data_IF_199546136690
#
_entry.id   IF_199546136690
#
_cell.length_a   1.000
_cell.length_b   1.000
_cell.length_c   1.000
_cell.angle_alpha   90.00
_cell.angle_beta   90.00
_cell.angle_gamma   90.00
#
_symmetry.space_group_name_H-M   'P 1'
#
loop_
_entity.id
_entity.type
_entity.pdbx_description
1 polymer ?
#
# COMPACT_ATOMS: atom_id res chain seq x y z
N UNK A 1 24.07 20.76 -5.43
CA UNK A 1 22.15 21.42 -5.85
C UNK A 1 21.67 21.22 -5.35
N UNK A 2 20.44 21.72 -4.93
CA UNK A 2 19.35 21.05 -3.99
C UNK A 2 18.61 20.98 -5.27
N UNK A 3 17.96 19.64 -5.11
CA UNK A 3 16.93 19.17 -5.70
C UNK A 3 15.36 19.55 -5.52
N UNK A 4 14.88 20.35 -6.02
CA UNK A 4 13.93 20.81 -5.70
C UNK A 4 12.55 19.64 -5.24
N UNK A 5 12.78 18.69 -5.67
CA UNK A 5 11.74 17.74 -5.13
C UNK A 5 12.43 16.68 -4.07
N UNK A 6 13.77 17.24 -3.68
CA UNK A 6 14.12 16.81 -2.01
C UNK A 6 14.18 17.68 -0.90
N UNK A 7 14.11 18.89 -1.40
CA UNK A 7 13.60 19.73 -0.64
C UNK A 7 12.66 20.28 0.59
N UNK A 8 11.51 19.39 0.27
CA UNK A 8 10.68 18.95 1.14
C UNK A 8 9.98 17.84 1.41
N UNK A 9 10.41 17.79 2.42
CA UNK A 9 9.82 15.77 2.84
C UNK A 9 8.65 15.75 3.29
N UNK A 10 7.43 15.38 2.99
CA UNK A 10 6.30 15.17 3.18
C UNK A 10 5.88 15.07 4.93
N UNK A 11 5.13 15.35 5.78
CA UNK A 11 5.34 15.43 6.67
C UNK A 11 4.49 14.11 7.16
N UNK A 12 4.83 13.43 8.36
CA UNK A 12 4.34 11.70 8.73
C UNK A 12 2.51 12.09 8.84
N UNK A 13 2.23 13.55 9.02
CA UNK A 13 0.47 13.49 9.29
C UNK A 13 0.21 13.72 7.86
N UNK A 14 0.28 14.26 6.82
CA UNK A 14 0.24 14.18 5.63
C UNK A 14 0.32 13.16 5.06
N UNK A 15 1.31 12.12 5.37
CA UNK A 15 1.46 11.19 4.49
C UNK A 15 0.26 10.14 4.83
N UNK A 16 -0.34 10.15 6.27
CA UNK A 16 -1.68 9.71 6.90
C UNK A 16 -2.56 10.45 6.16
N UNK A 17 -3.19 11.41 6.08
CA UNK A 17 -4.37 12.29 5.52
C UNK A 17 -4.33 11.47 4.36
N UNK A 18 -3.60 11.71 3.09
CA UNK A 18 -3.36 11.16 1.91
C UNK A 18 -3.49 9.85 1.51
N UNK A 19 -3.16 9.15 2.50
CA UNK A 19 -3.65 7.60 3.02
C UNK A 19 -5.10 7.59 3.01
N UNK A 20 -5.79 7.80 3.77
CA UNK A 20 -6.72 7.65 4.71
C UNK A 20 -8.10 8.41 3.05
N UNK A 21 -7.37 9.51 2.65
CA UNK A 21 -8.06 10.11 1.43
C UNK A 21 -8.27 9.41 0.33
N UNK A 22 -7.08 8.00 -0.32
CA UNK A 22 -6.93 7.38 -1.21
C UNK A 22 -7.68 6.73 -1.02
N UNK A 23 -7.79 5.54 0.23
CA UNK A 23 -8.62 4.72 0.43
C UNK A 23 -10.63 4.83 0.70
N UNK A 24 -10.56 6.04 0.96
CA UNK A 24 -11.74 7.04 0.32
C UNK A 24 -12.18 6.59 -1.34
N UNK A 25 -11.32 7.27 -1.76
CA UNK A 25 -11.73 7.42 -3.74
C UNK A 25 -11.74 5.74 -4.17
N UNK A 26 -10.80 5.27 -3.41
CA UNK A 26 -10.96 3.25 -3.83
C UNK A 26 -12.94 2.79 -3.32
N UNK A 27 -12.91 3.19 -1.74
CA UNK A 27 -14.35 2.62 -1.40
C UNK A 27 -15.26 3.47 -2.78
N UNK A 28 -15.23 3.97 -2.78
CA UNK A 28 -16.27 5.12 -4.02
C UNK A 28 -16.12 5.12 -5.48
N UNK A 29 -15.07 4.34 -5.75
CA UNK A 29 -14.42 4.28 -7.50
C UNK A 29 -15.63 2.88 -7.43
N UNK A 30 -16.40 4.14 -8.38
CA UNK A 30 -17.91 3.27 -9.65
C UNK A 30 -17.53 2.01 -10.41
N UNK A 31 -16.81 1.39 -9.71
CA UNK A 31 -16.42 0.01 -11.28
C UNK A 31 -16.58 -1.37 -10.51
N UNK A 32 -17.37 -2.04 -10.95
CA UNK A 32 -17.61 -3.73 -10.99
C UNK A 32 -16.20 -4.53 -11.58
N UNK A 33 -15.03 -3.31 -11.58
CA UNK A 33 -14.02 -3.95 -12.33
C UNK A 33 -12.65 -3.91 -11.15
N UNK A 34 -11.19 -4.73 -11.08
CA UNK A 34 -10.11 -4.62 -10.45
C UNK A 34 -9.46 -2.96 -10.74
N UNK A 35 -9.40 -2.13 -9.68
CA UNK A 35 -8.43 -1.15 -10.00
C UNK A 35 -6.97 -0.94 -9.67
N UNK A 36 -6.73 -0.53 -11.02
CA UNK A 36 -4.63 -0.73 -10.85
C UNK A 36 -4.50 0.49 -10.16
N UNK A 37 -3.81 0.49 -9.63
CA UNK A 37 -3.21 1.65 -9.19
C UNK A 37 -1.19 1.46 -9.13
N UNK A 38 -0.57 2.46 -9.64
CA UNK A 38 0.65 2.65 -10.43
C UNK A 38 1.15 3.89 -9.48
N UNK A 39 2.39 3.54 -8.78
CA UNK A 39 3.15 4.34 -7.71
C UNK A 39 4.39 3.72 -7.14
N UNK A 40 5.20 4.86 -6.62
CA UNK A 40 6.44 4.58 -6.06
C UNK A 40 6.31 3.41 -4.45
N UNK A 41 7.53 2.18 -4.31
CA UNK A 41 7.93 1.72 -3.12
C UNK A 41 7.58 2.06 -2.06
N UNK A 42 7.98 3.14 -2.07
CA UNK A 42 8.20 4.07 -0.20
C UNK A 42 6.38 3.87 0.12
N UNK A 43 5.78 4.53 -1.02
CA UNK A 43 4.15 5.03 -0.76
C UNK A 43 3.14 3.82 -0.24
N UNK A 44 3.43 2.78 -1.14
CA UNK A 44 2.84 1.14 -1.40
C UNK A 44 3.61 0.60 0.15
N UNK A 45 4.87 0.64 0.61
CA UNK A 45 5.33 0.38 1.45
C UNK A 45 4.49 0.64 2.81
N UNK A 46 4.17 2.04 2.92
CA UNK A 46 3.42 2.93 3.94
C UNK A 46 1.83 2.31 4.08
N UNK A 47 1.43 2.38 2.95
CA UNK A 47 0.30 1.54 2.70
C UNK A 47 -0.26 0.40 3.27
N UNK A 48 0.18 -0.74 2.79
CA UNK A 48 0.22 -2.16 3.12
C UNK A 48 0.28 -2.29 5.50
N UNK A 49 1.51 -1.27 5.45
CA UNK A 49 2.22 -1.48 6.83
C UNK A 49 0.97 -0.56 7.65
N UNK A 50 -0.04 0.43 7.15
CA UNK A 50 -0.90 1.10 7.95
C UNK A 50 -2.40 0.41 7.62
N UNK A 51 -2.53 -0.13 6.39
CA UNK A 51 -3.93 -0.71 5.84
C UNK A 51 -3.66 -2.34 6.33
N UNK A 52 -3.36 -3.01 6.61
CA UNK A 52 -3.37 -4.67 7.05
C UNK A 52 -3.99 -4.61 8.03
N UNK A 53 -4.92 -5.45 7.56
CA UNK A 53 -5.61 -6.62 8.75
C UNK A 53 -4.46 -6.98 9.59
N UNK A 54 -4.93 -7.22 10.95
CA UNK A 54 -4.19 -8.55 11.58
C UNK A 54 -4.31 -9.34 11.55
N UNK A 55 -5.27 -10.09 10.90
CA UNK A 55 -5.03 -11.37 10.52
C UNK A 55 -4.77 -12.07 9.40
N UNK A 56 -4.35 -10.58 8.18
CA UNK A 56 -3.68 -11.00 7.21
C UNK A 56 -2.03 -11.18 7.58
N UNK A 57 -1.90 -10.39 8.69
CA UNK A 57 -0.49 -10.22 9.20
C UNK A 57 -0.06 -11.62 9.65
N UNK A 58 -0.80 -12.20 10.27
CA UNK A 58 -0.51 -13.14 11.21
C UNK A 58 -0.39 -14.44 10.29
N UNK A 59 0.77 -15.12 11.00
CA UNK A 59 1.61 -16.12 9.84
C UNK A 59 2.08 -16.23 8.83
N UNK A 60 1.96 -14.82 7.77
CA UNK A 60 2.60 -14.47 6.71
C UNK A 60 3.96 -14.12 6.82
N UNK A 61 4.54 -14.68 6.66
CA UNK A 61 6.31 -14.43 6.40
C UNK A 61 6.35 -12.97 5.38
N UNK A 62 5.23 -12.94 4.11
CA UNK A 62 5.16 -12.37 3.46
C UNK A 62 4.78 -10.74 3.88
N UNK A 63 3.82 -11.28 4.41
CA UNK A 63 3.23 -9.37 5.82
C UNK A 63 4.17 -8.89 6.02
N UNK A 64 5.23 -9.78 7.10
CA UNK A 64 6.42 -9.44 7.67
C UNK A 64 7.59 -8.60 6.68
N UNK A 65 7.95 -9.11 5.21
CA UNK A 65 8.76 -8.96 4.45
C UNK A 65 8.18 -7.59 4.02
N UNK A 66 6.89 -7.80 3.00
CA UNK A 66 6.92 -6.43 2.30
C UNK A 66 6.44 -5.07 3.38
N UNK A 67 6.51 -5.40 4.74
CA UNK A 67 6.24 -3.89 5.80
C UNK A 67 8.02 -3.33 5.65
N UNK A 68 8.90 -4.25 5.24
CA UNK A 68 10.23 -4.09 6.15
C UNK A 68 11.03 -3.62 4.29
N UNK A 69 10.84 -4.51 3.13
CA UNK A 69 11.40 -4.62 2.38
C UNK A 69 10.69 -3.70 1.26
N UNK A 70 11.52 -3.35 0.44
CA UNK A 70 10.67 -2.54 -0.99
C UNK A 70 9.91 -3.44 -2.18
N UNK A 71 9.02 -2.94 -2.73
CA UNK A 71 8.99 -3.63 -4.17
C UNK A 71 10.12 -2.98 -4.78
N UNK A 72 10.41 -4.28 -6.08
CA UNK A 72 11.26 -4.33 -6.83
C UNK A 72 11.04 -3.16 -8.04
N UNK A 73 11.05 -2.53 -8.99
CA UNK A 73 10.96 -1.53 -10.22
C UNK A 73 10.25 -2.95 -10.58
N UNK A 74 8.93 -1.89 -11.08
CA UNK A 74 7.81 -2.50 -11.81
C UNK A 74 7.34 -3.95 -11.52
N UNK A 75 7.19 -4.36 -9.79
CA UNK A 75 6.75 -4.76 -8.73
C UNK A 75 5.40 -4.92 -8.81
N UNK A 76 4.25 -5.84 -8.67
CA UNK A 76 2.87 -6.15 -8.68
C UNK A 76 2.77 -6.55 -7.62
N UNK A 77 1.61 -6.29 -6.55
CA UNK A 77 0.93 -6.72 -5.74
C UNK A 77 -0.40 -6.59 -5.66
N UNK A 78 -1.17 -7.91 -5.77
CA UNK A 78 -2.28 -7.76 -5.89
C UNK A 78 -2.86 -7.34 -3.93
N UNK A 79 -4.25 -6.55 -3.67
CA UNK A 79 -4.57 -6.83 -2.91
C UNK A 79 -6.17 -6.32 -2.94
N UNK A 80 -6.68 -7.22 -1.59
CA UNK A 80 -8.69 -7.25 -1.56
C UNK A 80 -8.38 -6.24 -0.34
N UNK A 81 -9.55 -5.42 -0.46
CA UNK A 81 -9.96 -4.72 0.09
C UNK A 81 -10.91 -4.74 0.58
N UNK A 82 -10.97 -4.79 1.96
CA UNK A 82 -12.42 -4.97 3.14
C UNK A 82 -12.75 -3.68 3.98
N UNK A 83 -13.84 -2.77 3.35
CA UNK A 83 -13.96 -1.49 3.84
C UNK A 83 -14.61 -2.29 5.28
N UNK A 84 -15.70 -3.09 5.40
CA UNK A 84 -16.04 -3.35 6.93
C UNK A 84 -14.95 -3.55 8.33
N UNK A 85 -13.71 -3.62 7.75
CA UNK A 85 -12.51 -3.79 8.83
C UNK A 85 -12.11 -2.02 9.23
N UNK A 86 -12.67 -1.67 8.81
CA UNK A 86 -12.34 -0.12 8.44
C UNK A 86 -10.73 0.12 8.30
N UNK A 87 -10.10 1.10 9.51
CA UNK A 87 -8.54 1.50 9.01
C UNK A 87 -7.77 0.15 8.74
N UNK A 88 -8.27 -0.68 9.28
CA UNK A 88 -7.15 -2.09 8.45
C UNK A 88 -7.56 -2.80 7.31
N UNK A 89 -7.90 -2.17 6.25
CA UNK A 89 -8.89 -3.14 5.13
C UNK A 89 -8.04 -3.74 4.29
N UNK A 90 -7.13 -4.00 4.28
CA UNK A 90 -6.00 -5.15 3.38
C UNK A 90 -6.26 -6.42 4.35
N UNK A 91 -6.99 -7.14 3.75
CA UNK A 91 -7.48 -8.66 3.79
C UNK A 91 -6.95 -10.05 3.64
N UNK A 92 -6.10 -9.52 2.54
CA UNK A 92 -5.30 -10.09 1.58
C UNK A 92 -4.62 -9.40 0.86
N UNK A 93 -3.43 -10.26 0.24
CA UNK A 93 -3.06 -10.13 -0.54
C UNK A 93 -1.48 -10.91 -1.39
N UNK A 94 -0.97 -10.24 -2.13
CA UNK A 94 -0.41 -11.19 -3.00
C UNK A 94 1.16 -10.39 -3.99
N UNK A 95 2.10 -11.08 -3.98
CA UNK A 95 2.65 -10.38 -4.63
C UNK A 95 2.64 -11.24 -6.35
N UNK A 96 2.51 -10.67 -7.46
CA UNK A 96 2.09 -10.66 -8.72
C UNK A 96 3.21 -10.72 -9.68
N UNK A 97 3.02 -11.82 -10.49
CA UNK A 97 3.75 -11.87 -12.24
C UNK A 97 5.36 -12.31 -11.90
N UNK A 98 5.73 -12.40 -10.69
CA UNK A 98 7.45 -13.34 -10.22
C UNK A 98 7.91 -11.89 -9.40
N UNK A 99 7.05 -10.95 -8.84
CA UNK A 99 7.56 -9.65 -8.20
C UNK A 99 8.49 -10.29 -7.00
N UNK A 100 9.63 -9.57 -6.86
CA UNK A 100 10.72 -9.47 -6.38
C UNK A 100 10.53 -8.60 -4.62
N UNK A 101 10.82 -8.66 -3.45
CA UNK A 101 10.96 -7.61 -2.39
C UNK A 101 12.81 -7.27 -2.29
N UNK A 102 12.85 -6.29 -2.52
CA UNK A 102 14.25 -5.42 -2.42
C UNK A 102 14.96 -4.73 -0.74
#
# INVERSE_FOLDING_TARGET
ECKWWSSSPEGKQDVKERIDEFMMRLRYADDDAPIIVVGHSHYWRTVLNKCMAVEAQKGSELAIKVGQLKLGNGGVIYCRLNFDLGRRLIDDFELMFGTELE
#
